data_IF_244398806254
#
_entry.id   IF_244398806254
#
_cell.length_a   1.000
_cell.length_b   1.000
_cell.length_c   1.000
_cell.angle_alpha   90.00
_cell.angle_beta   90.00
_cell.angle_gamma   90.00
#
_symmetry.space_group_name_H-M   'P 1'
#
loop_
_entity.id
_entity.type
_entity.pdbx_description
1 polymer ?
#
# COMPACT_ATOMS: atom_id res chain seq x y z
N UNK A 1 15.67 16.44 -5.21
CA UNK A 1 15.49 16.18 -3.89
C UNK A 1 15.02 16.99 -3.13
N UNK A 2 13.69 17.31 -2.51
CA UNK A 2 12.92 17.62 -2.20
C UNK A 2 12.04 16.96 -0.86
N UNK A 3 11.88 17.82 0.60
CA UNK A 3 11.04 17.68 1.59
C UNK A 3 9.76 17.68 0.84
N UNK A 4 8.83 16.98 1.14
CA UNK A 4 7.37 18.12 1.21
C UNK A 4 6.33 17.84 2.55
N UNK A 5 5.86 18.98 2.95
CA UNK A 5 5.12 19.20 4.06
C UNK A 5 3.77 20.03 3.59
N UNK A 6 2.97 18.61 4.36
CA UNK A 6 1.27 18.85 4.47
C UNK A 6 0.76 19.50 5.76
N UNK A 7 0.71 20.74 6.12
CA UNK A 7 0.43 21.25 7.38
C UNK A 7 -0.90 21.42 7.51
N UNK A 8 -1.34 21.10 8.39
CA UNK A 8 -3.04 20.46 8.45
C UNK A 8 -4.29 21.14 7.45
N UNK A 9 -3.90 20.50 6.27
CA UNK A 9 -4.48 20.12 5.06
C UNK A 9 -5.59 19.83 5.62
N UNK A 10 -6.82 20.30 5.00
CA UNK A 10 -8.26 20.05 4.07
C UNK A 10 -8.56 19.93 3.15
N UNK A 11 -9.81 19.36 3.07
CA UNK A 11 -10.66 19.34 1.57
C UNK A 11 -11.78 18.71 1.63
N UNK A 12 -12.61 19.86 1.25
CA UNK A 12 -13.98 19.79 1.52
C UNK A 12 -14.58 19.75 -0.54
N UNK A 13 -15.41 19.20 -1.01
CA UNK A 13 -16.16 19.62 -2.08
C UNK A 13 -17.91 19.64 -1.28
N UNK A 14 -18.06 20.81 -1.49
CA UNK A 14 -19.27 21.24 -0.66
C UNK A 14 -19.28 20.73 0.39
N UNK A 15 -20.35 19.61 1.02
CA UNK A 15 -20.90 19.31 2.26
C UNK A 15 -19.85 18.42 2.25
N UNK A 16 -19.02 17.72 1.65
CA UNK A 16 -18.29 15.85 2.21
C UNK A 16 -17.04 16.65 2.11
N UNK A 17 -16.85 16.33 3.40
CA UNK A 17 -15.17 16.22 3.92
C UNK A 17 -14.55 15.01 3.74
N UNK A 18 -13.80 14.87 1.95
CA UNK A 18 -13.09 14.26 2.11
C UNK A 18 -11.64 13.85 2.38
N UNK A 19 -11.04 14.75 2.88
CA UNK A 19 -9.66 14.77 3.59
C UNK A 19 -9.74 15.56 4.97
N UNK A 20 -9.98 15.46 6.01
CA UNK A 20 -10.56 15.80 7.35
C UNK A 20 -8.74 17.18 7.25
N UNK A 21 -8.65 17.87 8.94
CA UNK A 21 -7.55 18.37 8.87
C UNK A 21 -6.98 17.60 9.66
N UNK A 22 -5.13 17.11 8.67
CA UNK A 22 -4.35 16.36 9.30
C UNK A 22 -2.98 17.15 8.59
N UNK A 23 -1.69 16.38 9.14
CA UNK A 23 -0.34 16.84 8.81
C UNK A 23 0.34 15.83 8.19
N UNK A 24 0.91 15.59 6.92
CA UNK A 24 2.01 14.91 7.06
C UNK A 24 3.45 15.19 6.27
N UNK A 25 4.24 14.31 6.53
CA UNK A 25 6.11 14.89 6.24
C UNK A 25 6.17 13.51 5.21
N UNK A 26 6.37 13.64 4.10
CA UNK A 26 7.14 13.11 3.37
C UNK A 26 8.79 13.53 3.20
N UNK A 27 9.86 12.60 3.71
CA UNK A 27 11.25 13.03 4.00
C UNK A 27 11.91 12.75 2.81
N UNK A 28 13.10 13.77 2.66
CA UNK A 28 13.66 13.69 0.95
C UNK A 28 14.26 12.78 0.91
N UNK A 29 13.78 11.93 -0.91
CA UNK A 29 14.23 10.81 -1.22
C UNK A 29 13.93 9.90 -0.30
N UNK A 30 12.43 9.76 0.33
CA UNK A 30 11.53 8.61 0.86
C UNK A 30 10.70 8.36 -0.62
N UNK A 31 10.56 7.17 -0.75
CA UNK A 31 9.16 5.95 -1.30
C UNK A 31 7.93 6.20 -0.26
N UNK A 32 7.29 7.02 -0.06
CA UNK A 32 5.80 7.01 0.40
C UNK A 32 4.89 6.28 -0.16
N UNK A 33 3.98 5.27 0.64
CA UNK A 33 2.99 4.77 0.07
C UNK A 33 1.31 5.61 0.62
N UNK A 34 0.60 5.91 0.51
CA UNK A 34 -0.74 6.00 0.49
C UNK A 34 -1.18 5.30 0.56
N UNK A 35 -2.24 4.08 1.52
CA UNK A 35 -2.20 2.80 1.28
C UNK A 35 -4.09 2.62 1.78
N UNK A 36 -5.08 2.33 1.09
CA UNK A 36 -6.35 2.45 1.89
C UNK A 36 -7.11 1.77 1.12
N UNK A 37 -8.51 1.39 1.51
CA UNK A 37 -9.63 1.72 1.11
C UNK A 37 -10.06 2.13 -0.25
N UNK A 38 -10.39 1.93 -1.45
CA UNK A 38 -11.56 2.61 -2.46
C UNK A 38 -12.29 4.02 -1.48
N UNK A 39 -12.08 5.51 -1.71
CA UNK A 39 -12.68 6.32 -1.36
C UNK A 39 -12.18 7.06 -0.26
N UNK A 40 -11.09 6.34 0.66
CA UNK A 40 -10.28 7.34 1.39
C UNK A 40 -9.41 8.15 1.51
N UNK A 41 -9.36 8.99 0.68
CA UNK A 41 -8.93 10.16 -0.08
C UNK A 41 -7.21 10.12 -0.65
N UNK A 42 -6.65 8.79 -0.75
CA UNK A 42 -5.58 9.26 -1.31
C UNK A 42 -5.51 9.66 -2.25
N UNK A 43 -5.82 9.60 -3.62
CA UNK A 43 -5.89 10.07 -4.88
C UNK A 43 -6.08 11.77 -4.71
N UNK A 44 -7.27 12.18 -3.84
CA UNK A 44 -7.21 13.60 -3.51
C UNK A 44 -6.26 14.18 -2.62
N UNK A 45 -5.41 13.29 -2.14
CA UNK A 45 -4.41 13.82 -1.28
C UNK A 45 -3.08 14.09 -2.14
N UNK A 46 -3.13 13.12 -3.26
CA UNK A 46 -2.03 13.37 -4.14
C UNK A 46 -2.09 14.37 -4.78
N UNK A 47 -3.24 14.67 -5.37
CA UNK A 47 -3.92 15.86 -6.74
C UNK A 47 -3.87 16.75 -5.82
N UNK A 48 -3.91 17.64 -4.75
CA UNK A 48 -3.15 18.44 -3.89
C UNK A 48 -2.19 18.67 -4.01
N UNK A 49 -1.31 17.44 -3.79
CA UNK A 49 0.45 17.86 -3.88
C UNK A 49 0.87 18.12 -5.23
N UNK A 50 0.19 17.66 -6.03
CA UNK A 50 0.23 17.78 -7.93
C UNK A 50 -0.50 18.95 -8.08
N UNK A 51 -0.97 20.20 -7.25
CA UNK A 51 -1.48 21.44 -7.42
C UNK A 51 -2.68 20.93 -8.76
N UNK A 52 -3.42 19.56 -9.10
CA UNK A 52 -4.69 19.30 -9.85
C UNK A 52 -5.68 19.61 -8.51
N UNK A 53 -5.89 19.55 -7.81
CA UNK A 53 -6.75 19.66 -7.16
C UNK A 53 -6.30 21.22 -5.92
N UNK A 54 -7.23 21.61 -5.58
CA UNK A 54 -7.09 23.06 -4.82
C UNK A 54 -7.40 22.50 -3.16
N UNK A 55 -6.92 22.91 -2.53
CA UNK A 55 -7.07 22.89 -0.86
C UNK A 55 -7.79 23.68 -0.24
N UNK A 56 -8.78 23.16 0.85
CA UNK A 56 -10.24 23.85 1.38
C UNK A 56 -9.26 24.99 2.48
N UNK A 57 -8.11 24.12 2.97
CA UNK A 57 -7.27 24.62 4.30
C UNK A 57 -5.91 24.08 4.20
N UNK A 58 -5.28 24.76 5.32
CA UNK A 58 -3.43 24.12 5.57
C UNK A 58 -3.12 25.11 4.48
N UNK A 59 -1.81 24.35 4.63
CA UNK A 59 -0.83 24.77 3.78
C UNK A 59 0.16 23.31 2.82
N UNK A 60 0.52 23.70 1.55
CA UNK A 60 1.35 22.40 1.23
C UNK A 60 2.62 23.16 0.81
N UNK A 61 3.94 22.62 1.19
CA UNK A 61 5.49 22.75 1.22
C UNK A 61 6.16 22.06 0.95
N UNK A 62 6.72 22.38 -0.60
CA UNK A 62 8.01 21.82 -0.87
C UNK A 62 9.59 22.72 -1.30
N UNK A 63 9.96 22.17 -0.71
CA UNK A 63 11.35 22.42 -0.40
C UNK A 63 11.67 23.92 0.19
N UNK A 64 10.64 23.57 1.25
CA UNK A 64 10.76 24.54 2.23
C UNK A 64 9.56 25.80 1.75
N UNK A 65 9.20 26.06 0.55
CA UNK A 65 8.33 27.20 -0.04
C UNK A 65 6.94 26.88 -0.80
N UNK A 66 5.52 27.46 0.43
CA UNK A 66 4.53 27.33 0.20
C UNK A 66 4.23 27.13 -1.25
N UNK A 67 3.43 25.94 -2.27
CA UNK A 67 2.99 26.21 -3.13
C UNK A 67 1.56 26.25 -3.48
N UNK A 68 0.69 26.38 -2.55
CA UNK A 68 -0.94 26.49 -2.92
C UNK A 68 -1.61 26.79 -4.02
N UNK A 69 -0.93 27.99 -4.44
CA UNK A 69 -1.20 29.00 -5.39
C UNK A 69 -0.84 29.01 -6.68
N UNK A 70 0.50 28.48 -6.58
CA UNK A 70 1.30 27.71 -8.11
C UNK A 70 0.49 26.69 -8.54
N UNK A 71 0.40 27.03 -10.00
CA UNK A 71 -0.24 25.78 -10.95
C UNK A 71 1.28 24.37 -11.11
N UNK A 72 0.44 23.38 -11.56
CA UNK A 72 1.23 21.94 -11.31
C UNK A 72 2.64 22.13 -12.12
N UNK A 73 2.61 22.86 -13.45
CA UNK A 73 4.01 23.01 -13.86
C UNK A 73 5.03 23.82 -12.85
N UNK A 74 4.56 24.49 -12.47
CA UNK A 74 5.54 25.16 -11.73
C UNK A 74 6.15 24.57 -9.98
N UNK A 75 5.31 23.35 -9.64
CA UNK A 75 6.00 22.95 -8.65
C UNK A 75 7.01 21.59 -8.79
N UNK A 76 7.27 21.54 -9.77
CA UNK A 76 8.85 20.86 -10.18
C UNK A 76 8.24 19.28 -9.83
N UNK A 77 7.32 18.81 -10.37
CA UNK A 77 6.38 17.49 -9.99
C UNK A 77 6.49 16.72 -11.17
N UNK A 78 6.76 15.42 -11.05
CA UNK A 78 6.48 14.33 -12.70
C UNK A 78 5.30 13.29 -11.51
N UNK A 79 4.59 13.78 -12.50
CA UNK A 79 3.24 12.64 -12.43
C UNK A 79 2.87 11.40 -13.32
N UNK A 80 2.52 10.21 -12.89
CA UNK A 80 2.17 9.21 -13.67
C UNK A 80 0.74 8.23 -13.35
N UNK A 81 -0.05 8.55 -14.23
CA UNK A 81 -1.56 8.58 -13.66
C UNK A 81 -1.94 6.79 -14.34
N UNK A 82 -2.64 6.43 -13.69
CA UNK A 82 -3.24 5.13 -13.49
C UNK A 82 -3.52 4.38 -15.26
N UNK A 83 -4.02 5.42 -15.95
CA UNK A 83 -3.83 5.16 -17.55
C UNK A 83 -3.10 5.72 -18.27
N UNK A 84 -1.89 5.58 -17.85
CA UNK A 84 -0.45 6.01 -18.34
C UNK A 84 -0.30 7.52 -19.21
N UNK A 85 -1.64 7.59 -19.39
CA UNK A 85 -2.02 9.36 -20.15
C UNK A 85 -1.09 9.42 -21.42
N UNK A 86 -0.62 7.83 -22.23
CA UNK A 86 0.66 8.51 -22.93
C UNK A 86 -0.40 8.73 -24.54
N UNK A 87 0.26 9.71 -25.41
CA UNK A 87 0.08 10.53 -26.50
C UNK A 87 -0.17 9.03 -27.59
N UNK A 88 -1.29 8.35 -28.27
CA UNK A 88 -1.42 7.13 -28.90
C UNK A 88 -0.94 7.78 -30.02
N UNK A 89 -1.33 8.89 -30.94
CA UNK A 89 -0.61 9.31 -32.03
C UNK A 89 1.09 9.58 -32.53
N UNK A 90 1.84 10.00 -31.15
CA UNK A 90 3.14 9.80 -30.88
C UNK A 90 3.49 8.54 -30.63
N UNK A 91 5.00 8.48 -30.87
CA UNK A 91 5.87 7.30 -30.73
C UNK A 91 6.34 7.00 -29.14
N UNK A 92 7.07 6.10 -28.92
CA UNK A 92 7.90 6.30 -28.01
C UNK A 92 8.84 7.52 -27.52
N UNK A 93 9.49 7.60 -28.13
CA UNK A 93 10.29 8.66 -28.44
C UNK A 93 9.67 9.89 -27.93
N UNK A 94 8.82 10.58 -29.26
CA UNK A 94 8.02 11.53 -29.08
C UNK A 94 7.47 11.53 -27.14
N UNK A 95 7.00 10.65 -27.08
CA UNK A 95 5.92 11.00 -25.52
C UNK A 95 7.06 10.79 -24.65
N UNK A 96 8.16 9.87 -25.08
CA UNK A 96 9.42 10.92 -23.78
C UNK A 96 10.06 12.45 -24.39
N UNK A 97 10.58 12.88 -25.42
CA UNK A 97 10.66 13.57 -25.72
C UNK A 97 9.70 15.38 -25.56
N UNK A 98 8.00 15.04 -25.41
CA UNK A 98 7.31 15.96 -25.34
C UNK A 98 7.64 16.79 -23.81
N UNK A 99 7.40 16.41 -22.75
CA UNK A 99 7.90 17.50 -21.55
C UNK A 99 8.89 18.21 -21.95
N UNK A 100 10.13 18.00 -22.59
CA UNK A 100 11.30 18.65 -23.17
C UNK A 100 10.93 19.49 -23.76
N UNK A 101 10.28 19.37 -25.25
CA UNK A 101 10.11 20.03 -26.08
C UNK A 101 9.15 21.32 -25.88
N UNK A 102 7.96 20.87 -24.63
CA UNK A 102 7.52 22.18 -23.96
C UNK A 102 8.17 23.33 -22.63
N UNK A 103 9.45 22.53 -22.19
CA UNK A 103 10.42 23.70 -21.99
C UNK A 103 11.10 24.02 -22.99
N UNK A 104 11.03 24.30 -23.93
CA UNK A 104 11.79 24.90 -24.57
C UNK A 104 13.48 24.48 -25.27
N UNK A 105 13.30 22.81 -24.60
CA UNK A 105 14.61 21.84 -24.74
C UNK A 105 14.96 21.66 -26.65
N UNK A 106 16.17 22.23 -27.06
CA UNK A 106 16.48 21.78 -28.14
C UNK A 106 16.69 20.35 -28.40
N UNK A 107 15.90 20.37 -30.07
CA UNK A 107 15.95 19.27 -30.58
C UNK A 107 16.97 18.12 -30.48
N UNK A 108 18.70 18.82 -30.40
CA UNK A 108 19.32 17.61 -30.30
C UNK A 108 19.50 17.04 -28.95
N UNK A 109 19.48 17.96 -27.92
CA UNK A 109 19.08 17.89 -26.74
C UNK A 109 18.10 16.93 -26.35
N UNK A 110 16.90 16.85 -26.46
CA UNK A 110 15.70 16.30 -26.10
C UNK A 110 15.86 14.89 -26.25
N UNK A 111 16.31 14.50 -27.41
CA UNK A 111 16.32 13.37 -28.44
C UNK A 111 17.43 12.25 -27.58
N UNK A 112 19.02 13.04 -27.18
CA UNK A 112 19.54 12.41 -26.96
C UNK A 112 19.31 11.96 -24.90
N UNK A 113 18.64 13.04 -24.71
CA UNK A 113 17.70 12.81 -22.89
C UNK A 113 16.87 11.82 -23.41
N UNK A 114 16.04 11.75 -24.23
CA UNK A 114 15.16 10.72 -24.54
C UNK A 114 15.37 9.15 -24.84
N UNK A 115 16.50 9.24 -25.41
CA UNK A 115 17.68 8.05 -25.77
C UNK A 115 18.38 7.35 -24.35
N UNK A 116 18.94 8.55 -23.38
CA UNK A 116 19.23 8.15 -22.34
C UNK A 116 18.62 7.68 -21.25
N UNK A 117 17.41 8.25 -21.06
CA UNK A 117 15.78 8.31 -20.43
C UNK A 117 15.53 6.40 -20.92
N UNK A 118 15.05 6.37 -21.99
CA UNK A 118 14.92 4.89 -22.76
C UNK A 118 15.37 4.05 -22.22
N UNK A 119 16.79 3.94 -22.12
CA UNK A 119 18.10 2.95 -21.68
C UNK A 119 17.66 2.35 -20.48
N UNK A 120 17.47 3.45 -19.47
CA UNK A 120 17.19 3.35 -17.69
C UNK A 120 15.89 2.17 -17.77
N UNK A 121 15.02 2.26 -18.79
CA UNK A 121 14.13 1.45 -18.64
C UNK A 121 13.41 0.76 -19.30
N UNK A 122 14.76 0.23 -20.39
CA UNK A 122 14.49 -0.74 -21.24
C UNK A 122 13.93 -0.47 -22.52
N UNK A 123 13.57 0.31 -23.18
CA UNK A 123 13.04 0.53 -24.05
C UNK A 123 13.46 1.15 -25.22
N UNK A 124 15.32 1.30 -25.72
CA UNK A 124 16.00 1.37 -26.75
C UNK A 124 15.62 0.92 -28.03
N UNK A 125 15.45 -0.77 -28.16
CA UNK A 125 14.75 -1.25 -29.38
C UNK A 125 13.03 -0.69 -29.56
N UNK A 126 12.27 0.17 -28.82
CA UNK A 126 10.99 0.66 -29.13
C UNK A 126 10.70 2.03 -29.66
N UNK A 127 11.65 2.92 -29.40
CA UNK A 127 11.42 4.37 -29.36
C UNK A 127 10.80 4.96 -30.72
N UNK A 128 10.62 3.57 -31.73
CA UNK A 128 10.27 4.29 -33.19
C UNK A 128 8.97 3.57 -33.01
N UNK A 129 8.21 2.86 -31.96
CA UNK A 129 7.41 2.44 -32.02
C UNK A 129 6.10 3.21 -31.20
N UNK A 130 4.35 2.76 -31.47
CA UNK A 130 3.77 3.96 -30.97
C UNK A 130 3.03 2.97 -29.57
N UNK A 131 2.15 3.73 -29.13
CA UNK A 131 1.56 3.00 -27.90
C UNK A 131 0.88 1.71 -28.27
N UNK A 132 0.08 1.64 -29.30
CA UNK A 132 -0.99 0.89 -29.61
C UNK A 132 -0.16 -0.54 -30.03
N UNK A 133 1.45 -0.81 -30.17
CA UNK A 133 2.40 -1.53 -30.42
C UNK A 133 3.20 -2.06 -29.28
N UNK A 134 2.36 -2.00 -28.16
CA UNK A 134 3.11 -2.07 -26.78
C UNK A 134 2.71 -2.73 -26.05
N UNK A 135 3.16 -3.74 -25.34
CA UNK A 135 2.34 -4.32 -23.94
C UNK A 135 2.32 -3.44 -22.50
N UNK A 136 1.66 -3.86 -21.97
CA UNK A 136 0.88 -3.11 -20.31
C UNK A 136 2.41 -3.06 -20.25
N UNK A 137 3.23 -3.91 -19.72
CA UNK A 137 4.35 -3.32 -19.25
C UNK A 137 5.12 -2.22 -19.88
N UNK A 138 5.07 -2.43 -21.20
CA UNK A 138 6.19 -1.65 -22.08
C UNK A 138 5.29 -0.19 -21.82
N UNK A 139 3.96 -0.18 -21.75
CA UNK A 139 3.26 1.20 -22.07
C UNK A 139 3.66 1.77 -20.42
N UNK A 140 3.58 1.40 -19.29
CA UNK A 140 4.13 1.66 -18.10
C UNK A 140 5.59 2.18 -18.18
N UNK A 141 6.58 1.41 -18.01
CA UNK A 141 7.70 2.32 -19.08
C UNK A 141 7.60 3.48 -19.72
N UNK A 142 7.48 3.49 -20.61
CA UNK A 142 7.12 5.07 -21.37
C UNK A 142 6.25 5.81 -20.93
N UNK A 143 5.43 5.64 -20.15
CA UNK A 143 4.87 6.64 -18.64
C UNK A 143 5.74 7.35 -17.81
N UNK A 144 6.80 5.99 -17.43
CA UNK A 144 8.13 6.36 -16.48
C UNK A 144 8.75 7.09 -16.81
N UNK A 145 9.60 6.68 -18.21
CA UNK A 145 10.57 7.40 -19.02
C UNK A 145 9.85 8.87 -19.39
N UNK A 146 8.83 9.03 -19.95
CA UNK A 146 8.11 10.66 -20.18
C UNK A 146 8.11 11.17 -18.41
N UNK A 147 8.49 10.74 -17.31
CA UNK A 147 8.17 11.42 -16.29
C UNK A 147 9.37 11.40 -15.34
N UNK A 148 10.45 10.87 -15.66
CA UNK A 148 11.97 10.48 -15.08
C UNK A 148 12.76 11.73 -16.24
N UNK A 149 12.77 12.06 -17.69
CA UNK A 149 13.20 12.32 -18.68
C UNK A 149 13.40 14.00 -18.07
N UNK A 150 12.65 14.98 -17.38
CA UNK A 150 12.74 15.96 -17.09
C UNK A 150 13.54 16.16 -15.94
N UNK A 151 13.75 15.24 -14.97
CA UNK A 151 14.43 15.02 -13.36
C UNK A 151 13.80 15.92 -13.13
N UNK A 152 12.38 15.68 -12.36
CA UNK A 152 11.77 16.29 -11.37
C UNK A 152 12.35 16.53 -9.65
N UNK A 153 11.68 16.62 -8.92
CA UNK A 153 12.20 17.13 -7.54
C UNK A 153 11.33 16.12 -7.09
N UNK A 154 10.20 15.65 -7.34
CA UNK A 154 8.70 14.76 -6.69
C UNK A 154 8.20 14.17 -7.81
N UNK A 155 8.41 12.75 -7.63
CA UNK A 155 7.67 11.54 -8.37
C UNK A 155 6.03 11.18 -7.71
N UNK A 156 5.26 11.81 -8.13
CA UNK A 156 3.98 11.15 -7.77
C UNK A 156 3.13 9.85 -8.85
N UNK A 157 2.86 9.32 -7.97
CA UNK A 157 2.21 7.90 -9.30
C UNK A 157 0.84 7.14 -8.63
N UNK A 158 -0.40 7.74 -9.35
CA UNK A 158 -1.45 6.96 -9.03
C UNK A 158 -2.23 5.89 -9.50
N UNK A 159 -1.72 4.76 -8.87
CA UNK A 159 -2.16 3.40 -8.80
C UNK A 159 -1.13 2.82 -10.01
N UNK A 160 -0.18 3.12 -10.49
CA UNK A 160 0.75 2.67 -12.21
C UNK A 160 0.42 1.14 -12.26
N UNK A 161 0.29 0.69 -11.29
CA UNK A 161 0.31 -1.13 -11.40
C UNK A 161 -0.84 -1.87 -11.55
N UNK A 162 -1.79 -0.85 -11.18
CA UNK A 162 -3.71 -1.30 -11.40
C UNK A 162 -3.73 -2.16 -12.33
N UNK A 163 -3.30 -1.94 -13.82
CA UNK A 163 -3.44 -1.93 -15.23
C UNK A 163 -2.95 -3.30 -15.70
N UNK A 164 -1.88 -3.89 -14.84
CA UNK A 164 -1.24 -4.59 -14.87
C UNK A 164 -1.91 -6.59 -14.66
N UNK A 165 -1.19 -7.64 -15.75
CA UNK A 165 -1.34 -8.95 -15.02
C UNK A 165 -0.64 -9.33 -13.78
N UNK A 166 -0.99 -10.19 -13.39
CA UNK A 166 0.06 -10.51 -11.51
C UNK A 166 1.17 -10.79 -11.94
N UNK A 167 1.81 -11.84 -12.49
CA UNK A 167 3.09 -12.00 -13.77
C UNK A 167 3.66 -10.54 -14.30
N UNK A 168 3.14 -9.39 -14.17
CA UNK A 168 3.92 -8.19 -14.92
C UNK A 168 3.84 -7.17 -13.88
N UNK A 169 3.02 -7.32 -12.87
CA UNK A 169 3.06 -6.16 -11.10
C UNK A 169 3.99 -6.92 -10.90
N UNK A 170 4.53 -8.08 -10.06
CA UNK A 170 5.49 -8.55 -9.20
C UNK A 170 7.43 -8.28 -10.19
N UNK A 171 7.26 -8.03 -11.07
CA UNK A 171 8.31 -7.37 -12.46
C UNK A 171 8.71 -6.27 -11.89
N UNK A 172 7.35 -5.60 -12.43
CA UNK A 172 7.35 -3.93 -12.59
C UNK A 172 7.61 -3.74 -11.27
N UNK A 173 7.52 -4.29 -10.20
CA UNK A 173 7.47 -3.34 -8.60
C UNK A 173 9.26 -3.83 -8.09
N UNK A 174 9.56 -5.01 -9.17
CA UNK A 174 10.89 -4.69 -8.76
C UNK A 174 11.75 -3.87 -9.44
N UNK A 175 11.27 -3.15 -10.75
CA UNK A 175 11.91 -2.70 -11.43
C UNK A 175 11.40 -1.14 -10.62
N UNK A 176 10.87 -1.16 -10.32
CA UNK A 176 10.20 0.83 -9.78
C UNK A 176 10.83 0.84 -8.45
N UNK A 177 10.89 0.10 -7.54
CA UNK A 177 11.77 -0.51 -6.31
C UNK A 177 13.68 -0.02 -6.57
N UNK A 178 14.26 -0.39 -7.93
CA UNK A 178 15.47 -0.20 -8.37
C UNK A 178 15.83 0.71 -9.24
N UNK A 179 14.52 1.54 -9.84
CA UNK A 179 14.74 2.66 -10.40
C UNK A 179 14.64 3.80 -9.05
N UNK A 180 14.11 3.80 -8.29
CA UNK A 180 13.97 4.70 -7.25
C UNK A 180 14.89 4.82 -6.13
N UNK A 181 15.68 3.72 -6.30
CA UNK A 181 16.89 3.65 -5.80
C UNK A 181 18.53 4.47 -6.68
N UNK A 182 18.40 3.90 -8.03
CA UNK A 182 18.95 4.79 -8.61
C UNK A 182 18.66 6.16 -8.37
N UNK A 183 17.70 6.84 -8.86
CA UNK A 183 17.02 7.79 -8.57
C UNK A 183 17.34 8.49 -7.74
N UNK A 184 16.87 8.18 -6.25
CA UNK A 184 17.20 9.11 -4.99
C UNK A 184 15.69 10.16 -5.05
N UNK A 185 14.63 10.04 -5.74
CA UNK A 185 13.92 11.19 -5.99
C UNK A 185 12.73 10.31 -4.90
N UNK A 186 12.19 11.40 -4.16
CA UNK A 186 10.89 11.59 -3.82
C UNK A 186 9.97 11.12 -4.01
N UNK A 187 9.34 9.94 -3.47
CA UNK A 187 7.81 9.65 -4.53
C UNK A 187 6.70 9.36 -3.19
N UNK A 188 5.91 9.93 -4.09
CA UNK A 188 4.77 9.46 -3.48
C UNK A 188 3.75 8.70 -4.10
N UNK A 189 3.49 7.29 -3.97
CA UNK A 189 3.08 6.08 -4.50
C UNK A 189 1.38 5.99 -4.31
N UNK A 190 0.26 5.97 -4.57
CA UNK A 190 -1.29 5.60 -4.27
C UNK A 190 -1.39 4.21 -4.46
N UNK A 191 -1.45 3.34 -3.97
CA UNK A 191 -2.32 2.03 -4.33
C UNK A 191 -3.23 1.29 -3.40
N UNK A 192 -4.04 0.45 -3.98
CA UNK A 192 -4.98 -0.58 -2.64
C UNK A 192 -4.21 -1.51 -2.72
N UNK A 193 -3.24 -2.15 -3.29
CA UNK A 193 -2.36 -3.32 -3.18
C UNK A 193 -0.96 -3.49 -1.68
N UNK A 194 -1.67 -3.83 -0.92
CA UNK A 194 -0.91 -4.11 -0.08
C UNK A 194 0.59 -4.91 0.07
N UNK A 195 0.53 -5.49 -1.07
CA UNK A 195 2.11 -6.25 -1.13
C UNK A 195 2.82 -5.01 -1.96
N UNK A 196 1.89 -4.27 -2.80
CA UNK A 196 3.26 -2.88 -3.36
C UNK A 196 3.51 -2.20 -2.03
N UNK A 197 2.79 -1.54 -1.30
CA UNK A 197 2.86 -0.55 -0.09
C UNK A 197 4.02 -2.08 0.95
N UNK A 198 3.93 -3.03 1.08
CA UNK A 198 4.33 -3.42 1.92
C UNK A 198 6.28 -4.17 1.21
N UNK A 199 6.23 -3.81 -0.20
CA UNK A 199 7.67 -4.28 -0.53
C UNK A 199 8.38 -3.13 -1.35
N UNK A 200 7.48 -1.69 -1.43
CA UNK A 200 7.94 -0.56 -2.36
C UNK A 200 8.28 0.19 -1.36
N UNK A 201 7.77 0.36 -0.16
CA UNK A 201 7.89 1.30 0.64
C UNK A 201 9.08 1.76 1.82
N UNK A 202 9.47 2.96 1.80
CA UNK A 202 9.98 3.03 2.91
C UNK A 202 9.12 3.67 4.39
N UNK A 203 8.05 4.23 3.91
CA UNK A 203 6.98 4.19 5.18
C UNK A 203 5.66 4.39 3.85
N UNK A 204 4.58 3.58 4.99
CA UNK A 204 2.78 3.53 4.15
C UNK A 204 2.41 4.75 4.84
N UNK A 205 1.55 5.45 4.55
CA UNK A 205 0.49 6.37 5.00
C UNK A 205 -0.79 5.42 5.13
N UNK A 206 -1.40 4.66 6.20
CA UNK A 206 -2.64 3.68 5.97
C UNK A 206 -3.46 5.19 6.31
N UNK A 207 -4.82 4.92 5.19
CA UNK A 207 -5.51 5.60 5.53
C UNK A 207 -6.93 5.24 5.33
N UNK A 208 -7.65 5.62 6.28
CA UNK A 208 -9.25 5.24 6.14
C UNK A 208 -10.20 6.60 6.45
N UNK A 209 -11.56 6.84 5.40
CA UNK A 209 -12.20 8.46 5.57
C UNK A 209 -11.43 9.43 5.94
N UNK A 210 -10.50 9.29 4.79
CA UNK A 210 -9.77 10.70 4.55
C UNK A 210 -8.75 10.70 5.47
N UNK A 211 -8.40 9.72 6.42
CA UNK A 211 -7.26 10.16 7.87
C UNK A 211 -6.47 9.21 7.83
N UNK A 212 -4.97 9.75 8.18
CA UNK A 212 -3.96 8.89 7.91
C UNK A 212 -4.05 7.62 9.53
N UNK A 213 -4.59 7.20 9.22
CA UNK A 213 -4.64 5.96 10.60
C UNK A 213 -3.51 5.56 11.40
N UNK A 214 -2.81 5.22 10.68
CA UNK A 214 -0.99 5.04 10.58
C UNK A 214 0.13 5.18 9.90
N UNK A 215 1.28 5.91 10.10
CA UNK A 215 1.87 6.48 9.24
C UNK A 215 3.31 5.93 9.86
N UNK A 216 3.66 4.36 9.39
CA UNK A 216 5.12 4.59 9.77
C UNK A 216 5.92 3.26 8.65
N UNK A 217 7.26 2.64 9.08
CA UNK A 217 8.00 1.25 8.01
C UNK A 217 6.44 0.52 7.90
N UNK A 218 6.85 -0.54 6.82
CA UNK A 218 6.12 -1.19 6.70
C UNK A 218 5.85 -2.49 7.84
N UNK A 219 7.42 -3.04 8.25
CA UNK A 219 7.35 -3.63 9.67
C UNK A 219 6.65 -3.16 10.46
N UNK A 220 7.04 -2.43 10.99
CA UNK A 220 5.98 -1.89 11.93
C UNK A 220 4.97 -1.34 12.18
N UNK A 221 3.94 -1.16 10.44
CA UNK A 221 2.84 -1.36 10.23
C UNK A 221 2.16 -2.89 10.27
N UNK A 222 2.87 -3.60 10.29
CA UNK A 222 2.24 -4.96 10.17
C UNK A 222 2.42 -5.83 11.11
N UNK A 223 3.62 -5.29 12.34
CA UNK A 223 3.98 -6.12 13.66
C UNK A 223 3.02 -5.31 14.69
N UNK A 224 2.85 -4.05 14.88
CA UNK A 224 2.31 -3.12 15.43
C UNK A 224 1.22 -2.29 14.67
N UNK A 225 0.25 -2.96 14.49
CA UNK A 225 -1.23 -2.42 14.03
C UNK A 225 -1.58 -1.10 15.08
N UNK A 226 -2.20 0.02 14.39
CA UNK A 226 -2.65 1.30 15.76
C UNK A 226 -3.62 0.96 16.29
N UNK A 227 -4.39 0.26 15.20
CA UNK A 227 -6.14 0.03 15.85
C UNK A 227 -6.38 -1.22 15.00
N UNK A 228 -7.75 -1.87 15.32
CA UNK A 228 -8.96 -2.70 14.70
C UNK A 228 -8.97 -2.89 13.14
N UNK A 229 -9.09 -1.51 12.42
CA UNK A 229 -8.85 -1.13 11.09
C UNK A 229 -7.26 -1.72 10.18
N UNK A 230 -6.49 -1.32 11.10
CA UNK A 230 -5.45 -1.10 10.52
C UNK A 230 -5.00 -3.28 10.30
N UNK A 231 -5.01 -3.57 11.77
CA UNK A 231 -4.94 -4.92 12.00
C UNK A 231 -5.64 -6.40 10.84
N UNK A 232 -7.06 -5.79 10.48
CA UNK A 232 -7.48 -6.63 9.95
C UNK A 232 -7.54 -5.81 8.34
N UNK A 233 -6.95 -4.95 8.18
CA UNK A 233 -6.84 -4.22 6.54
C UNK A 233 -5.53 -4.47 6.30
N UNK A 234 -4.57 -5.03 7.00
CA UNK A 234 -2.96 -4.98 6.69
C UNK A 234 -2.99 -6.57 6.70
N UNK A 235 -2.44 -7.17 5.83
CA UNK A 235 -2.21 -8.71 6.15
C UNK A 235 -2.94 -9.52 4.41
N UNK A 236 -2.06 -10.70 4.29
CA UNK A 236 -2.68 -11.70 3.43
C UNK A 236 -2.19 -12.85 3.96
N UNK A 237 -3.39 -13.76 3.91
CA UNK A 237 -4.37 -13.11 4.73
C UNK A 237 -4.61 -12.49 5.95
N UNK A 238 -5.70 -11.76 6.31
CA UNK A 238 -5.67 -10.56 6.99
C UNK A 238 -5.63 -11.29 8.89
N UNK A 239 -5.20 -10.81 9.82
CA UNK A 239 -4.96 -11.25 10.93
C UNK A 239 -6.48 -11.53 11.12
N UNK A 240 -6.70 -12.77 11.73
CA UNK A 240 -7.65 -13.23 12.78
C UNK A 240 -8.26 -12.47 13.45
N UNK A 241 -9.62 -12.17 13.45
CA UNK A 241 -10.07 -10.86 14.66
C UNK A 241 -11.24 -11.55 15.47
N UNK A 242 -10.88 -12.04 16.62
CA UNK A 242 -11.78 -12.81 17.05
C UNK A 242 -12.74 -12.05 18.62
N UNK A 243 -14.01 -11.85 18.29
CA UNK A 243 -14.67 -11.69 19.60
C UNK A 243 -14.62 -12.05 20.81
N UNK A 244 -14.46 -11.80 21.81
CA UNK A 244 -14.31 -12.12 23.43
C UNK A 244 -14.32 -11.24 24.29
N UNK A 245 -13.85 -12.16 25.54
CA UNK A 245 -13.53 -11.57 26.83
C UNK A 245 -12.41 -12.10 27.82
N UNK A 246 -11.94 -10.84 27.94
CA UNK A 246 -10.64 -11.72 28.88
C UNK A 246 -11.19 -12.30 30.77
N UNK A 247 -11.12 -13.27 31.30
CA UNK A 247 -11.32 -13.43 32.43
C UNK A 247 -9.90 -14.58 33.14
N UNK A 248 -10.26 -14.00 34.53
CA UNK A 248 -8.65 -14.70 35.30
C UNK A 248 -7.93 -14.78 34.20
N UNK A 249 -7.28 -13.82 33.91
CA UNK A 249 -6.01 -14.19 32.79
C UNK A 249 -6.00 -15.30 31.61
N UNK A 250 -7.17 -15.38 30.94
CA UNK A 250 -7.67 -16.07 29.92
C UNK A 250 -8.38 -15.37 28.92
N UNK A 251 -8.15 -14.70 27.84
CA UNK A 251 -9.11 -14.55 26.56
C UNK A 251 -10.06 -15.50 26.30
N UNK A 252 -11.49 -15.47 26.32
CA UNK A 252 -12.16 -16.42 26.07
C UNK A 252 -13.27 -16.07 24.94
N UNK A 253 -13.29 -17.08 23.83
CA UNK A 253 -14.45 -16.72 22.78
C UNK A 253 -14.73 -18.39 22.74
N UNK A 254 -15.92 -18.62 21.54
CA UNK A 254 -16.19 -19.53 21.33
C UNK A 254 -15.23 -20.75 20.59
N UNK A 255 -14.75 -21.71 21.22
CA UNK A 255 -13.73 -22.45 20.68
C UNK A 255 -12.09 -21.93 20.57
N UNK A 256 -12.02 -20.65 21.62
CA UNK A 256 -11.16 -20.18 22.17
C UNK A 256 -10.74 -20.07 23.42
N UNK A 257 -9.57 -20.49 23.65
CA UNK A 257 -9.18 -20.18 25.39
C UNK A 257 -7.53 -20.22 25.12
N UNK A 258 -7.39 -18.83 25.42
CA UNK A 258 -5.46 -18.19 25.28
C UNK A 258 -5.43 -17.29 26.14
N UNK A 259 -4.41 -17.68 27.30
CA UNK A 259 -4.00 -16.92 28.43
C UNK A 259 -2.93 -15.54 27.58
N UNK A 260 -3.50 -14.85 28.85
CA UNK A 260 -3.74 -13.30 28.58
C UNK A 260 -3.32 -12.47 29.80
N UNK A 261 -1.76 -11.78 29.77
CA UNK A 261 -1.47 -11.15 30.58
C UNK A 261 -2.10 -9.93 30.86
N UNK A 262 -3.41 -10.26 30.61
CA UNK A 262 -4.45 -8.56 31.23
C UNK A 262 -5.80 -8.63 32.21
N UNK A 263 -6.11 -7.85 32.84
CA UNK A 263 -7.20 -7.44 33.63
C UNK A 263 -8.39 -7.88 32.63
N UNK A 264 -9.37 -8.32 33.69
CA UNK A 264 -10.87 -9.18 33.26
C UNK A 264 -11.36 -8.02 32.60
N UNK A 265 -11.70 -7.77 31.37
CA UNK A 265 -12.49 -7.00 30.47
C UNK A 265 -13.35 -8.17 29.24
N UNK A 266 -14.79 -6.90 28.99
CA UNK A 266 -15.86 -7.36 28.38
C UNK A 266 -15.09 -6.04 27.02
N UNK A 267 -15.63 -7.22 25.96
CA UNK A 267 -15.50 -6.83 24.51
C UNK A 267 -13.99 -6.40 23.88
N UNK A 268 -13.17 -7.35 24.07
CA UNK A 268 -11.63 -7.33 23.78
C UNK A 268 -12.20 -8.15 22.36
N UNK A 269 -11.29 -7.97 21.43
CA UNK A 269 -11.44 -8.79 20.09
C UNK A 269 -9.63 -8.96 20.09
N UNK A 270 -9.33 -10.06 20.05
CA UNK A 270 -8.11 -10.98 20.17
C UNK A 270 -7.63 -10.80 18.36
N UNK A 271 -6.61 -10.82 18.39
CA UNK A 271 -5.77 -10.36 17.14
C UNK A 271 -4.70 -11.46 16.89
N UNK A 272 -4.58 -12.42 16.18
CA UNK A 272 -3.46 -13.26 15.78
C UNK A 272 -3.41 -13.42 14.38
N UNK A 273 -1.96 -13.37 13.76
CA UNK A 273 -1.63 -13.60 12.58
C UNK A 273 -1.54 -14.86 12.34
N UNK A 274 -2.34 -15.32 10.40
CA UNK A 274 -2.08 -16.59 9.88
C UNK A 274 -1.13 -17.67 10.34
N UNK A 275 0.17 -16.85 9.78
CA UNK A 275 1.29 -17.55 10.02
C UNK A 275 2.14 -17.92 11.76
N UNK A 276 1.61 -17.14 12.60
CA UNK A 276 1.76 -17.41 14.14
C UNK A 276 1.14 -18.19 14.44
N UNK A 277 0.13 -19.37 13.56
CA UNK A 277 -0.81 -20.19 13.71
C UNK A 277 0.13 -21.27 13.45
N UNK A 278 0.08 -22.64 14.21
CA UNK A 278 0.33 -24.21 13.56
C UNK A 278 -0.61 -24.79 14.05
N UNK A 279 -0.81 -26.06 12.65
CA UNK A 279 -1.83 -27.09 13.32
C UNK A 279 -0.88 -27.76 14.37
N UNK A 280 -2.08 -28.61 15.14
CA UNK A 280 -1.97 -29.33 16.39
C UNK A 280 -2.78 -30.39 16.53
N UNK A 281 -1.88 -31.33 17.16
CA UNK A 281 -2.44 -32.25 17.55
C UNK A 281 -3.17 -33.03 18.08
N UNK A 282 -3.55 -31.81 18.87
CA UNK A 282 -4.83 -31.83 20.51
C UNK A 282 -4.80 -30.65 21.45
N UNK A 283 -5.69 -30.70 22.39
CA UNK A 283 -4.69 -29.46 23.56
C UNK A 283 -5.06 -28.74 23.30
N UNK A 284 -5.30 -27.70 21.84
CA UNK A 284 -4.99 -26.56 21.54
C UNK A 284 -5.64 -24.85 21.90
N UNK A 285 -5.30 -23.87 21.78
CA UNK A 285 -5.78 -22.61 21.97
C UNK A 285 -7.14 -22.42 21.18
N UNK A 286 -7.06 -23.01 20.19
CA UNK A 286 -8.63 -22.52 19.21
C UNK A 286 -8.47 -24.04 18.74
N UNK A 287 -9.64 -24.50 18.97
CA UNK A 287 -10.23 -25.96 18.60
C UNK A 287 -11.74 -25.56 18.04
N UNK A 288 -11.86 -26.31 16.92
CA UNK A 288 -13.24 -26.46 15.96
C UNK A 288 -13.16 -27.61 15.11
N UNK A 289 -14.34 -27.12 14.15
CA UNK A 289 -14.47 -28.20 12.53
C UNK A 289 -13.49 -27.43 11.53
N UNK A 290 -12.79 -28.28 10.57
CA UNK A 290 -11.88 -27.78 9.78
C UNK A 290 -13.08 -27.10 8.74
N UNK A 291 -13.53 -26.24 8.15
CA UNK A 291 -14.16 -25.49 7.24
C UNK A 291 -13.80 -24.97 6.00
N UNK A 292 -12.67 -25.15 5.93
CA UNK A 292 -11.92 -24.69 4.69
C UNK A 292 -10.32 -24.86 4.75
N UNK A 293 -9.73 -25.95 3.27
CA UNK A 293 -8.42 -25.81 3.08
C UNK A 293 -7.85 -25.30 1.75
N UNK A 294 -7.13 -24.59 1.80
CA UNK A 294 -6.80 -23.66 0.27
C UNK A 294 -5.89 -23.49 0.10
N UNK A 295 -5.32 -24.34 -0.95
CA UNK A 295 -4.06 -24.56 -1.37
C UNK A 295 -2.90 -23.49 -2.16
N UNK A 296 -2.51 -22.66 -1.65
CA UNK A 296 -1.41 -21.44 -2.48
C UNK A 296 -0.32 -21.70 -2.79
N UNK A 297 -0.14 -23.18 -3.15
CA UNK A 297 1.06 -23.57 -3.55
C UNK A 297 2.32 -23.66 -2.68
N UNK A 298 2.66 -23.19 -2.19
CA UNK A 298 3.65 -22.93 -1.26
C UNK A 298 3.83 -23.26 0.41
N UNK A 299 2.29 -22.88 0.67
CA UNK A 299 1.28 -23.20 1.70
C UNK A 299 -0.04 -24.20 1.99
N UNK A 300 -0.80 -24.38 2.60
CA UNK A 300 -2.02 -24.49 2.20
C UNK A 300 -2.77 -23.63 4.01
N UNK A 301 -3.41 -23.17 3.32
CA UNK A 301 -4.45 -21.63 4.36
C UNK A 301 -5.97 -22.85 4.91
N UNK A 302 -5.67 -23.09 6.48
CA UNK A 302 -6.41 -23.82 7.32
C UNK A 302 -7.37 -22.93 8.02
N UNK A 303 -8.42 -23.11 7.39
CA UNK A 303 -10.13 -21.99 8.06
C UNK A 303 -10.42 -23.34 9.00
N UNK A 304 -10.24 -22.78 10.23
CA UNK A 304 -11.44 -23.74 11.42
C UNK A 304 -12.37 -22.77 11.99
N UNK A 305 -13.83 -23.19 12.18
CA UNK A 305 -14.66 -22.86 12.78
C UNK A 305 -15.32 -23.33 14.03
N UNK A 306 -15.51 -22.44 14.93
CA UNK A 306 -16.83 -22.79 15.99
C UNK A 306 -17.63 -21.99 16.36
N UNK A 307 -18.86 -22.46 15.51
CA UNK A 307 -20.20 -21.58 15.62
C UNK A 307 -19.50 -20.31 15.20
N UNK A 308 -19.81 -19.10 15.58
CA UNK A 308 -19.08 -17.77 14.82
C UNK A 308 -17.68 -17.41 14.66
N UNK A 309 -17.33 -17.87 15.21
CA UNK A 309 -15.89 -18.04 15.29
C UNK A 309 -14.65 -18.79 14.20
N UNK A 310 -14.27 -18.08 13.34
CA UNK A 310 -13.41 -18.56 12.03
C UNK A 310 -11.89 -18.06 12.88
N UNK A 311 -11.25 -19.18 12.81
CA UNK A 311 -9.61 -18.64 12.24
C UNK A 311 -8.88 -19.37 11.46
N UNK A 312 -7.82 -18.78 10.66
CA UNK A 312 -7.49 -19.37 9.67
C UNK A 312 -5.57 -19.64 10.38
N UNK A 313 -5.07 -20.35 9.68
CA UNK A 313 -4.16 -20.75 9.70
C UNK A 313 -2.84 -21.07 8.85
N UNK A 314 -1.81 -20.52 8.58
CA UNK A 314 -0.82 -21.21 7.40
C UNK A 314 -0.39 -22.36 7.58
N UNK A 315 -1.14 -23.63 6.99
CA UNK A 315 0.11 -25.10 7.33
C UNK A 315 0.85 -25.74 6.21
N UNK A 316 1.28 -26.43 6.07
CA UNK A 316 1.94 -26.82 5.13
C UNK A 316 1.45 -27.24 3.97
N UNK A 317 2.09 -27.30 2.80
CA UNK A 317 1.79 -27.34 1.61
C UNK A 317 1.15 -28.97 1.73
N UNK A 318 1.50 -29.77 1.99
CA UNK A 318 0.75 -31.47 2.35
C UNK A 318 0.03 -31.53 2.72
N UNK A 319 -0.57 -30.64 3.62
CA UNK A 319 -1.58 -30.91 4.78
C UNK A 319 -2.90 -31.45 4.01
N UNK A 320 -3.33 -32.60 4.49
CA UNK A 320 -4.40 -32.90 3.88
C UNK A 320 -5.51 -33.51 4.94
N UNK A 321 -6.76 -32.71 4.93
CA UNK A 321 -7.94 -33.79 5.84
C UNK A 321 -8.98 -33.31 5.54
N UNK A 322 -10.00 -33.90 5.91
CA UNK A 322 -11.89 -33.77 6.09
C UNK A 322 -12.39 -32.24 6.27
N UNK A 323 -13.10 -32.10 5.16
CA UNK A 323 -13.89 -30.79 6.03
C UNK A 323 -14.83 -31.53 6.33
N UNK A 324 -15.53 -30.50 8.11
CA UNK A 324 -15.57 -31.25 9.09
C UNK A 324 -15.14 -32.16 10.10
N UNK A 325 -13.93 -32.41 9.69
CA UNK A 325 -13.56 -33.22 11.03
C UNK A 325 -12.65 -31.95 12.11
N UNK A 326 -12.40 -32.78 13.50
CA UNK A 326 -12.05 -32.26 14.37
C UNK A 326 -10.46 -31.17 13.99
N UNK A 327 -10.22 -29.90 13.85
CA UNK A 327 -9.04 -29.38 14.14
C UNK A 327 -8.70 -28.45 15.63
N UNK A 328 -7.76 -28.69 15.80
CA UNK A 328 -6.71 -27.80 16.37
C UNK A 328 -5.53 -26.83 16.11
N UNK A 329 -5.79 -25.46 16.67
CA UNK A 329 -4.46 -24.60 16.21
C UNK A 329 -4.30 -24.23 17.39
N UNK A 330 -2.27 -24.26 17.32
CA UNK A 330 -1.47 -23.74 18.45
C UNK A 330 -1.15 -22.37 17.77
N UNK A 331 -0.65 -21.34 18.54
CA UNK A 331 0.45 -20.36 18.52
C UNK A 331 1.24 -21.04 18.81
N UNK A 332 2.22 -20.66 17.59
CA UNK A 332 3.58 -21.00 17.34
C UNK A 332 4.70 -19.92 18.55
N UNK A 333 5.88 -21.02 18.77
CA UNK A 333 6.59 -20.23 19.86
C UNK A 333 7.10 -18.80 19.28
N UNK A 334 6.67 -17.68 20.48
CA UNK A 334 7.01 -16.52 20.12
C UNK A 334 5.76 -15.74 18.95
N UNK A 335 4.45 -16.17 18.95
CA UNK A 335 3.46 -15.83 18.69
C UNK A 335 2.72 -14.32 19.98
N UNK A 336 2.64 -13.21 18.96
CA UNK A 336 2.24 -11.74 19.08
C UNK A 336 0.48 -12.28 19.06
N UNK A 337 0.14 -12.02 20.31
CA UNK A 337 -1.30 -11.76 20.14
C UNK A 337 -1.37 -9.54 20.73
N UNK A 338 -2.23 -9.38 19.57
CA UNK A 338 -2.53 -7.81 19.76
C UNK A 338 -4.09 -8.15 20.26
N UNK A 339 -4.39 -7.49 21.03
CA UNK A 339 -5.99 -6.83 21.84
C UNK A 339 -6.36 -5.18 21.35
N UNK A 340 -7.45 -5.46 21.46
CA UNK A 340 -8.30 -3.97 20.81
C UNK A 340 -9.39 -4.53 21.51
N UNK A 341 -9.60 -2.75 22.24
CA UNK A 341 -11.07 -2.65 22.49
C UNK A 341 -12.23 -2.85 21.28
N UNK A 342 -13.37 -3.43 21.64
CA UNK A 342 -14.57 -3.69 20.35
C UNK A 342 -15.40 -2.47 20.16
N UNK A 343 -15.01 -1.53 20.61
CA UNK A 343 -16.24 -0.59 20.84
C UNK A 343 -15.51 0.76 20.29
N UNK A 344 -14.30 1.21 20.39
CA UNK A 344 -13.09 2.19 19.97
C UNK A 344 -12.38 1.72 19.63
N UNK A 345 -12.22 0.30 19.07
CA UNK A 345 -10.81 -0.26 18.16
C UNK A 345 -9.69 0.25 18.75
N UNK A 346 -9.44 0.36 19.63
CA UNK A 346 -7.90 0.92 20.08
C UNK A 346 -7.41 -0.07 20.73
N UNK A 347 -5.93 -0.14 19.96
CA UNK A 347 -4.97 -1.00 20.67
C UNK A 347 -5.14 -0.97 22.44
N UNK A 348 -5.34 -2.16 22.50
CA UNK A 348 -4.83 -2.16 24.13
C UNK A 348 -3.58 -3.12 24.71
N UNK A 349 -2.82 -4.27 23.88
CA UNK A 349 -1.23 -4.24 23.80
C UNK A 349 -1.12 -4.45 22.39
#
# INVERSE_FOLDING_TARGET
MAEVRLVDIEKKYGNFLAVPQQSLTIEDGEFLVLLGPSGCGKTTTMRMIAGLEDITAGDIMIKGERVNDKPPKDRDIAMVFQNYGLYPHMTVRQNIEYPLKLRGVAKADRRKRAEETAAKVELDALLERRPSELSGGQRQRVALARAIVRTPSIFLMDEPLSNLDAKLRVTMRAELKHLHHELGVTTVYVTHDQMEAMTLANRVAVMREGRIVQLDTPKKIYAEPADLFVAGFIGSPSMNLIDGTVSGGVFRAEGVDVPIDMPDREGVVLGIRPEELEIAPGGAAFTGKLYALELTGDSTLVTLRAGKTSVCARGHADFEADINTDCHLAPKDGARFHLFDRASGERLI
#
